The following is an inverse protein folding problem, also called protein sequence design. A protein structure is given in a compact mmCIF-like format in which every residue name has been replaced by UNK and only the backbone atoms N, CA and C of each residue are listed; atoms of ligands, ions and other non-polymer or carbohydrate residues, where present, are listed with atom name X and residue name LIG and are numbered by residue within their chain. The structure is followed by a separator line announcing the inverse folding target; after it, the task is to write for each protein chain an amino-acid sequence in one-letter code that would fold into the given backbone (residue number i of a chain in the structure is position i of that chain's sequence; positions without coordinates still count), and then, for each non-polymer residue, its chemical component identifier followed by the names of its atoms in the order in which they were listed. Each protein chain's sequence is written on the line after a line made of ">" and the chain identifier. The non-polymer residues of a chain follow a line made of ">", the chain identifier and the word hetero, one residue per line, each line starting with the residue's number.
data_IF_864417890741
#
_entry.id   IF_864417890741
#
_cell.length_a   1.000
_cell.length_b   1.000
_cell.length_c   1.000
_cell.angle_alpha   90.00
_cell.angle_beta   90.00
_cell.angle_gamma   90.00
#
_symmetry.space_group_name_H-M   'P 1'
#
loop_
_entity.id
_entity.type
_entity.pdbx_description
1 polymer ?
#
# COMPACT_ATOMS: atom_id res chain seq x y z
N UNK A 1 6.05 13.43 21.66
CA UNK A 1 4.94 11.99 21.66
C UNK A 1 4.03 12.39 20.82
N UNK A 2 3.25 13.46 20.67
CA UNK A 2 2.07 13.63 19.83
C UNK A 2 2.29 13.14 17.97
N UNK A 3 3.44 13.61 17.97
CA UNK A 3 3.97 13.91 16.60
C UNK A 3 4.12 12.11 16.25
N UNK A 4 4.57 11.53 17.03
CA UNK A 4 4.91 10.14 17.29
C UNK A 4 4.07 8.85 16.85
N UNK A 5 3.13 9.60 17.78
CA UNK A 5 1.56 8.38 18.04
C UNK A 5 0.86 8.92 16.44
N UNK A 6 0.58 10.20 15.95
CA UNK A 6 -0.19 10.57 14.69
C UNK A 6 0.49 9.82 13.44
N UNK A 7 2.19 9.63 13.35
CA UNK A 7 2.87 8.82 12.64
C UNK A 7 2.53 7.21 12.68
N UNK A 8 2.65 7.05 13.69
CA UNK A 8 2.11 5.38 14.29
C UNK A 8 0.90 4.66 13.28
N UNK A 9 -0.38 5.85 14.16
CA UNK A 9 -1.73 5.36 13.08
C UNK A 9 -1.83 5.40 12.16
N UNK A 10 -1.18 6.46 11.28
CA UNK A 10 -1.39 6.36 9.33
C UNK A 10 -0.48 5.05 9.19
N UNK A 11 0.75 5.37 9.96
CA UNK A 11 1.16 3.90 9.38
C UNK A 11 0.59 2.83 9.57
N UNK A 12 -0.01 2.50 10.32
CA UNK A 12 -1.02 1.27 10.81
C UNK A 12 -2.24 1.19 9.65
N UNK A 13 -2.74 2.43 9.24
CA UNK A 13 -3.83 2.48 8.42
C UNK A 13 -3.50 1.81 6.87
N UNK A 14 -2.04 2.66 6.72
CA UNK A 14 -1.43 2.06 5.44
C UNK A 14 -1.10 0.97 5.26
N UNK A 15 -0.85 -0.14 6.82
CA UNK A 15 -0.52 -1.20 6.61
C UNK A 15 -1.77 -1.83 6.36
N UNK A 16 -3.00 -1.63 6.78
CA UNK A 16 -4.53 -2.66 6.47
C UNK A 16 -4.41 -2.15 5.09
N UNK A 17 -4.53 -1.23 4.43
CA UNK A 17 -4.88 -0.64 2.90
C UNK A 17 -3.70 -1.03 2.40
N UNK A 18 -2.38 -1.74 2.77
CA UNK A 18 -1.07 -2.23 2.07
C UNK A 18 -2.04 -3.79 1.97
N UNK A 19 -2.31 -4.73 2.77
CA UNK A 19 -3.04 -5.91 2.79
C UNK A 19 -3.72 -6.29 1.83
N UNK A 20 -5.24 -4.87 1.98
CA UNK A 20 -6.19 -5.01 0.66
C UNK A 20 -5.73 -4.92 -0.93
N UNK A 21 -4.71 -3.77 -0.50
CA UNK A 21 -3.95 -3.82 -2.08
C UNK A 21 -3.10 -4.78 -2.28
N UNK A 22 -2.90 -6.00 -1.49
CA UNK A 22 -1.79 -6.65 -1.79
C UNK A 22 -3.15 -7.89 -2.54
N UNK A 23 -4.26 -8.26 -1.67
CA UNK A 23 -5.53 -9.20 -2.47
C UNK A 23 -5.94 -8.68 -3.65
N UNK A 24 -6.23 -7.42 -3.88
CA UNK A 24 -6.53 -6.69 -5.54
C UNK A 24 -5.58 -7.12 -6.22
N UNK A 25 -4.14 -6.78 -5.94
CA UNK A 25 -3.38 -7.15 -6.95
C UNK A 25 -3.19 -8.55 -7.18
N UNK A 26 -2.93 -9.39 -6.37
CA UNK A 26 -3.45 -10.93 -6.67
C UNK A 26 -4.48 -11.22 -7.66
N UNK A 27 -5.55 -10.66 -7.28
CA UNK A 27 -6.78 -11.06 -8.11
C UNK A 27 -6.48 -10.35 -9.46
N UNK A 28 -6.07 -8.81 -9.80
CA UNK A 28 -5.70 -8.47 -10.84
C UNK A 28 -5.09 -9.15 -11.50
N UNK A 29 -3.84 -9.51 -10.98
CA UNK A 29 -2.66 -10.48 -11.41
C UNK A 29 -3.43 -11.51 -12.00
N UNK A 30 -4.39 -12.79 -11.67
CA UNK A 30 -5.06 -13.56 -12.02
C UNK A 30 -5.89 -13.30 -13.17
N UNK A 31 -6.42 -12.16 -13.24
CA UNK A 31 -7.54 -11.99 -14.76
C UNK A 31 -6.73 -11.93 -15.83
N UNK A 32 -5.24 -11.00 -15.58
CA UNK A 32 -4.70 -10.72 -16.70
C UNK A 32 -3.72 -11.77 -17.18
N UNK A 33 -4.01 -12.77 -16.10
CA UNK A 33 -3.06 -14.48 -16.58
C UNK A 33 -4.06 -14.75 -17.38
N UNK A 34 -5.16 -14.76 -17.26
CA UNK A 34 -6.56 -15.27 -18.00
C UNK A 34 -6.76 -14.62 -19.51
N UNK A 35 -6.37 -13.69 -19.31
CA UNK A 35 -6.53 -12.69 -20.65
C UNK A 35 -7.55 -12.29 -21.15
N UNK A 36 -9.12 -12.23 -20.19
CA UNK A 36 -10.15 -12.33 -20.59
C UNK A 36 -10.21 -11.06 -20.73
N UNK A 37 -10.74 -10.52 -22.13
CA UNK A 37 -11.28 -9.49 -22.83
C UNK A 37 -10.54 -7.84 -22.32
N UNK A 38 -11.02 -6.73 -21.73
CA UNK A 38 -10.25 -5.27 -21.64
C UNK A 38 -9.73 -5.33 -20.35
N UNK A 39 -8.18 -5.47 -20.80
CA UNK A 39 -7.62 -5.47 -19.08
C UNK A 39 -6.91 -3.95 -18.23
N UNK A 40 -8.23 -2.62 -18.86
CA UNK A 40 -7.59 -2.09 -18.29
C UNK A 40 -8.32 -1.52 -16.79
N UNK A 41 -9.12 -2.51 -16.27
CA UNK A 41 -8.92 -2.14 -15.11
C UNK A 41 -7.78 -2.66 -13.73
N UNK A 42 -8.05 -3.76 -14.34
CA UNK A 42 -7.07 -4.49 -13.57
C UNK A 42 -5.24 -3.96 -13.47
N UNK A 43 -4.83 -3.24 -14.40
CA UNK A 43 -3.70 -2.23 -15.16
C UNK A 43 -4.14 -1.04 -13.94
N UNK A 44 -5.24 -0.55 -13.81
CA UNK A 44 -5.32 0.55 -12.69
C UNK A 44 -5.95 -0.05 -11.50
N UNK A 45 -6.03 -1.11 -10.85
CA UNK A 45 -5.92 -1.55 -9.78
C UNK A 45 -4.31 -2.02 -9.02
N UNK A 46 -3.49 -2.29 -10.25
CA UNK A 46 -2.06 -2.95 -10.02
C UNK A 46 -1.29 -1.07 -9.39
N UNK A 47 -1.77 -0.04 -10.85
CA UNK A 47 -1.18 1.27 -10.25
C UNK A 47 -1.85 1.82 -8.71
N UNK A 48 -3.04 1.86 -8.75
CA UNK A 48 -3.35 2.12 -7.18
C UNK A 48 -2.55 1.18 -6.17
N UNK A 49 -2.59 -0.29 -6.38
CA UNK A 49 -1.95 -0.70 -5.68
C UNK A 49 -0.66 -0.35 -5.46
N UNK A 50 0.48 -0.13 -6.24
CA UNK A 50 1.70 0.46 -6.14
C UNK A 50 1.58 1.82 -5.48
N UNK A 51 0.76 2.59 -5.69
CA UNK A 51 0.67 3.75 -4.78
C UNK A 51 0.45 3.94 -3.28
N UNK A 52 -0.39 3.20 -2.89
CA UNK A 52 -0.66 2.37 -1.45
C UNK A 52 0.27 1.56 -1.04
N UNK A 53 1.22 0.85 -1.39
CA UNK A 53 2.38 0.12 -1.22
C UNK A 53 3.56 1.19 -0.85
N UNK A 54 3.57 2.08 -1.74
CA UNK A 54 4.78 2.99 -1.75
C UNK A 54 4.67 4.25 -0.62
N UNK A 55 3.52 4.63 -0.54
CA UNK A 55 3.02 5.03 0.40
C UNK A 55 3.08 4.95 1.77
N UNK A 56 2.68 3.86 2.05
CA UNK A 56 3.15 2.62 3.36
C UNK A 56 4.70 2.37 3.70
N UNK A 57 5.07 2.04 2.44
CA UNK A 57 7.08 2.08 2.61
C UNK A 57 7.35 3.94 3.36
N UNK A 58 7.35 4.61 2.49
CA UNK A 58 7.23 6.04 3.29
C UNK A 58 7.15 6.49 4.43
N UNK A 59 5.97 5.95 4.50
CA UNK A 59 5.29 6.64 6.45
C UNK A 59 6.17 5.09 7.25
N UNK A 60 6.82 3.95 6.42
CA UNK A 60 7.32 3.26 7.39
C UNK A 60 8.89 4.15 7.89
N UNK A 61 9.88 4.45 6.75
CA UNK A 61 10.25 4.74 6.74
C UNK A 61 10.48 6.20 7.88
N UNK A 62 9.36 7.13 7.55
CA UNK A 62 9.46 8.25 8.41
C UNK A 62 9.00 8.25 9.74
N UNK A 63 8.60 6.83 10.18
CA UNK A 63 7.92 6.48 11.66
C UNK A 63 9.67 5.88 12.30
N UNK A 64 10.11 5.12 11.41
CA UNK A 64 11.60 4.27 11.97
C UNK A 64 12.39 5.67 12.58
N UNK A 65 12.76 6.27 11.88
CA UNK A 65 13.50 8.07 11.23
C UNK A 65 13.01 8.63 12.84
N UNK A 66 11.42 8.65 13.18
CA UNK A 66 11.17 9.33 14.50
C UNK A 66 11.65 8.57 15.42
N UNK A 67 11.48 7.52 15.31
CA UNK A 67 11.83 6.68 16.68
C UNK A 67 13.70 6.57 16.77
N UNK A 68 14.19 6.49 15.77
CA UNK A 68 15.68 6.47 16.25
C UNK A 68 16.21 7.82 16.28
N UNK A 69 15.71 8.71 16.24
CA UNK A 69 15.82 10.47 16.73
C UNK A 69 15.66 10.83 18.41
N UNK A 70 14.75 10.21 19.00
CA UNK A 70 14.55 9.93 19.86
C UNK A 70 15.14 9.01 21.15
#
# INVERSE_FOLDING_TARGET
>A
MARTRSLANLTAGLGIASLIALALSHLALTDIWHAEGDLTLEWNVLRVSALVFTAFILSTFASLKAISRT
#
